data_IF_793060912425
#
_entry.id   IF_793060912425
#
_cell.length_a   1.000
_cell.length_b   1.000
_cell.length_c   1.000
_cell.angle_alpha   90.00
_cell.angle_beta   90.00
_cell.angle_gamma   90.00
#
_symmetry.space_group_name_H-M   'P 1'
#
loop_
_entity.id
_entity.type
_entity.pdbx_description
1 polymer ?
#
# COMPACT_ATOMS: atom_id res chain seq x y z
N UNK A 1 5.53 6.85 -19.64
CA UNK A 1 4.97 6.17 -19.59
C UNK A 1 4.92 5.52 -18.58
N UNK A 2 4.00 6.29 -17.36
CA UNK A 2 4.05 5.47 -15.59
C UNK A 2 3.40 4.43 -15.41
N UNK A 3 4.20 3.46 -15.24
CA UNK A 3 3.66 2.20 -14.52
C UNK A 3 3.17 2.59 -12.91
N UNK A 4 2.90 3.71 -12.20
CA UNK A 4 2.38 3.66 -10.83
C UNK A 4 1.09 3.74 -11.21
N UNK A 5 -0.09 3.96 -12.10
CA UNK A 5 -1.18 3.82 -11.78
C UNK A 5 -1.36 2.22 -12.05
N UNK A 6 -0.86 1.47 -12.96
CA UNK A 6 -1.47 -0.17 -12.67
C UNK A 6 -1.04 -0.66 -11.17
N UNK A 7 0.22 -0.25 -10.88
CA UNK A 7 0.74 -0.96 -10.09
C UNK A 7 -0.04 -0.17 -8.28
N UNK A 8 -0.72 0.80 -8.58
CA UNK A 8 -1.72 1.47 -7.27
C UNK A 8 -2.68 0.80 -6.78
N UNK A 9 -3.12 -0.05 -8.85
CA UNK A 9 -5.08 -0.27 -8.69
C UNK A 9 -4.59 -1.38 -8.27
N UNK A 10 -3.69 -2.44 -8.97
CA UNK A 10 -3.13 -3.89 -8.95
C UNK A 10 -2.35 -4.31 -7.20
N UNK A 11 -1.93 -3.47 -6.56
CA UNK A 11 -1.66 -3.32 -5.40
C UNK A 11 -2.95 -3.37 -4.30
N UNK A 12 -3.83 -1.79 -4.66
CA UNK A 12 -5.14 -2.07 -3.95
C UNK A 12 -6.30 -2.98 -4.07
N UNK A 13 -6.52 -3.72 -5.01
CA UNK A 13 -7.28 -4.43 -5.61
C UNK A 13 -6.68 -5.86 -4.32
N UNK A 14 -5.37 -5.96 -4.55
CA UNK A 14 -4.59 -7.26 -3.35
C UNK A 14 -5.14 -6.96 -2.17
N UNK A 15 -5.31 -5.79 -1.68
CA UNK A 15 -5.63 -4.98 -0.22
C UNK A 15 -7.20 -5.42 -0.34
N UNK A 16 -7.77 -4.99 -1.00
CA UNK A 16 -9.36 -4.76 -1.04
C UNK A 16 -10.11 -6.08 -1.31
N UNK A 17 -9.03 -7.19 -1.94
CA UNK A 17 -9.49 -8.76 -1.84
C UNK A 17 -9.32 -9.60 -0.53
N UNK A 18 -8.08 -8.62 -0.13
CA UNK A 18 -8.37 -9.59 1.59
C UNK A 18 -9.29 -9.25 2.46
N UNK A 19 -9.54 -7.79 2.24
CA UNK A 19 -10.65 -7.12 3.66
C UNK A 19 -11.61 -8.04 3.00
N UNK A 20 -12.28 -8.41 1.28
CA UNK A 20 -13.25 -8.93 1.42
C UNK A 20 -13.78 -10.25 1.79
N UNK A 21 -11.78 -11.28 1.51
CA UNK A 21 -11.67 -12.54 2.40
C UNK A 21 -12.07 -12.86 3.60
N UNK A 22 -11.95 -11.53 4.77
CA UNK A 22 -12.25 -11.78 5.81
C UNK A 22 -13.51 -10.59 6.64
N UNK A 23 -14.30 -10.65 5.57
CA UNK A 23 -15.49 -9.65 5.72
C UNK A 23 -15.32 -9.08 6.72
N UNK A 24 -14.23 -7.54 6.03
CA UNK A 24 -14.10 -6.74 6.96
C UNK A 24 -15.40 -5.30 6.56
N UNK A 25 -15.14 -4.27 7.29
CA UNK A 25 -15.91 -3.11 7.29
C UNK A 25 -15.35 -2.25 5.85
N UNK A 26 -16.45 -1.50 5.35
CA UNK A 26 -16.01 -0.97 4.46
C UNK A 26 -14.71 -0.08 4.68
N UNK A 27 -14.58 0.48 5.97
CA UNK A 27 -13.47 1.56 6.59
C UNK A 27 -12.36 0.93 6.53
N UNK A 28 -12.29 -0.37 7.12
CA UNK A 28 -11.25 -1.44 7.06
C UNK A 28 -10.65 -1.54 5.56
N UNK A 29 -11.80 -2.06 4.67
CA UNK A 29 -11.43 -2.33 2.92
C UNK A 29 -10.76 -1.30 2.75
N UNK A 30 -11.79 0.12 2.69
CA UNK A 30 -10.78 1.48 2.49
C UNK A 30 -8.91 1.29 2.90
N UNK A 31 -8.61 1.33 3.77
CA UNK A 31 -7.70 1.34 4.69
C UNK A 31 -6.67 -0.08 4.35
N UNK A 32 -6.98 -1.38 4.05
CA UNK A 32 -5.96 -2.13 3.31
C UNK A 32 -5.94 -2.18 1.91
N UNK A 33 -6.84 -1.90 1.29
CA UNK A 33 -6.40 -1.00 -0.18
C UNK A 33 -5.45 0.03 -0.53
N UNK A 34 -5.41 0.54 0.48
CA UNK A 34 -4.62 1.49 0.65
C UNK A 34 -3.29 1.32 0.66
N UNK A 35 -3.04 0.57 1.75
CA UNK A 35 -1.54 -0.27 2.62
C UNK A 35 -1.28 -1.72 1.16
N UNK A 36 -2.36 -2.02 0.51
CA UNK A 36 -1.76 -2.81 -0.39
C UNK A 36 -1.55 -1.91 -1.98
N UNK A 37 -1.74 -0.66 -1.95
CA UNK A 37 -0.98 0.57 -3.13
C UNK A 37 -0.25 0.68 -2.92
N UNK A 38 0.03 1.46 -1.14
CA UNK A 38 1.34 1.78 -0.87
C UNK A 38 2.33 0.49 -0.84
N UNK A 39 2.61 -0.26 -0.55
CA UNK A 39 3.44 -1.78 -0.63
C UNK A 39 3.77 -2.02 -1.84
N UNK A 40 2.74 -2.07 -3.16
CA UNK A 40 2.91 -2.13 -4.28
C UNK A 40 3.72 -1.31 -4.74
N UNK A 41 3.52 0.61 -4.47
CA UNK A 41 4.52 1.15 -4.90
C UNK A 41 6.23 1.29 -4.28
N UNK A 42 5.70 0.74 -2.93
CA UNK A 42 7.00 0.32 -2.02
C UNK A 42 8.03 -0.60 -2.68
N UNK A 43 7.05 -1.62 -3.30
CA UNK A 43 7.90 -3.02 -4.02
C UNK A 43 8.43 -3.13 -5.21
N UNK A 44 8.14 -2.00 -6.31
CA UNK A 44 8.54 -1.54 -7.18
C UNK A 44 9.56 -0.98 -7.20
N UNK A 45 9.30 0.65 -6.50
CA UNK A 45 10.19 1.86 -6.80
C UNK A 45 11.25 2.04 -5.29
N UNK A 46 10.97 1.28 -4.44
CA UNK A 46 11.84 0.85 -3.33
C UNK A 46 11.67 2.20 -2.66
N UNK A 47 10.42 2.88 -2.57
CA UNK A 47 10.35 4.76 -2.30
C UNK A 47 9.14 3.99 -0.86
N UNK A 48 9.44 3.69 0.36
CA UNK A 48 8.20 3.53 1.58
C UNK A 48 7.98 4.70 1.90
N UNK A 49 8.81 5.76 2.27
CA UNK A 49 8.34 7.46 2.54
C UNK A 49 7.47 7.79 1.90
N UNK A 50 7.79 7.49 0.44
CA UNK A 50 7.08 8.34 -0.66
C UNK A 50 5.57 8.10 -1.40
N UNK A 51 5.84 6.69 -0.82
CA UNK A 51 4.46 5.77 -1.23
C UNK A 51 3.56 5.82 0.22
N UNK A 52 3.89 6.05 1.40
CA UNK A 52 3.18 6.57 2.34
C UNK A 52 2.81 8.17 2.49
N UNK A 53 3.26 8.66 2.34
CA UNK A 53 3.39 10.07 1.82
C UNK A 53 1.90 10.03 0.53
N UNK A 54 1.89 9.74 -0.58
CA UNK A 54 1.24 9.50 -1.77
C UNK A 54 -0.03 8.96 -1.22
N UNK A 55 -0.04 7.70 -0.57
CA UNK A 55 -1.85 6.79 0.20
C UNK A 55 -2.29 8.44 1.14
N UNK A 56 -1.37 8.66 1.65
CA UNK A 56 -2.31 9.95 2.82
C UNK A 56 -3.07 10.96 2.10
N UNK A 57 -1.93 11.46 1.41
CA UNK A 57 -2.41 12.83 0.24
C UNK A 57 -3.22 12.97 -0.56
N UNK A 58 -3.39 11.54 -1.42
CA UNK A 58 -4.28 11.28 -2.56
C UNK A 58 -5.16 10.09 -2.64
N UNK A 59 -5.15 9.06 -1.79
CA UNK A 59 -6.26 8.22 -1.84
C UNK A 59 -6.72 8.02 -0.03
N UNK A 60 -6.09 8.41 0.93
CA UNK A 60 -7.06 8.67 2.19
C UNK A 60 -7.97 9.95 2.69
N UNK A 61 -6.73 10.97 2.20
CA UNK A 61 -7.36 12.58 2.61
C UNK A 61 -7.43 12.38 4.37
N UNK A 62 -6.54 11.86 4.63
CA UNK A 62 -6.85 12.11 6.18
C UNK A 62 -5.59 11.26 7.34
N UNK A 63 -5.08 12.20 8.68
CA UNK A 63 -4.37 11.74 9.28
C UNK A 63 -4.48 11.23 10.43
N UNK A 64 -5.47 9.83 10.02
CA UNK A 64 -6.10 9.18 11.44
C UNK A 64 -4.65 7.84 11.40
N UNK A 65 -4.89 7.77 12.98
CA UNK A 65 -3.37 6.72 12.90
C UNK A 65 -4.03 5.29 12.76
N UNK A 66 -5.06 4.96 12.97
CA UNK A 66 -5.68 3.92 12.51
C UNK A 66 -5.56 3.40 11.34
N UNK A 67 -5.74 4.41 10.52
CA UNK A 67 -5.43 4.42 8.91
C UNK A 67 -3.87 3.82 8.44
N UNK A 68 -3.06 5.27 9.14
CA UNK A 68 -1.66 5.42 8.79
C UNK A 68 -0.90 4.48 9.28
N UNK A 69 -1.22 3.49 10.25
CA UNK A 69 -0.35 2.44 11.13
C UNK A 69 -0.39 1.21 9.83
N UNK A 70 -1.28 0.50 9.64
CA UNK A 70 -1.70 -0.82 8.85
C UNK A 70 -0.91 -0.35 6.87
N UNK A 71 -1.15 1.50 6.27
CA UNK A 71 -0.36 1.98 5.42
C UNK A 71 1.31 1.86 5.63
N UNK A 72 1.70 2.22 6.63
CA UNK A 72 3.38 1.94 6.48
C UNK A 72 3.84 0.86 6.93
N UNK A 73 3.22 0.02 7.77
CA UNK A 73 3.46 -1.50 7.83
C UNK A 73 3.22 -1.96 6.51
N UNK A 74 2.28 -2.16 6.04
CA UNK A 74 2.61 -2.67 4.15
C UNK A 74 3.55 -2.17 3.52
N UNK A 75 4.38 -0.73 3.29
CA UNK A 75 4.94 -0.35 2.88
C UNK A 75 6.48 -0.91 3.36
N UNK A 76 6.65 -0.97 4.69
CA UNK A 76 7.73 -1.36 5.50
C UNK A 76 8.20 -3.04 5.33
N UNK A 77 7.01 -3.36 5.00
CA UNK A 77 7.05 -4.99 5.13
C UNK A 77 7.55 -5.29 3.37
N UNK A 78 6.62 -4.56 2.68
CA UNK A 78 6.96 -4.63 1.46
C UNK A 78 8.61 -3.91 0.52
N UNK A 79 8.96 -3.06 1.32
CA UNK A 79 10.85 -2.52 1.83
C UNK A 79 11.67 -3.75 2.30
N UNK A 80 11.59 -4.38 3.09
CA UNK A 80 12.04 -5.44 3.98
C UNK A 80 12.04 -6.61 3.12
N UNK A 81 10.94 -7.06 2.00
CA UNK A 81 10.48 -8.25 1.08
C UNK A 81 11.48 -7.45 -0.20
N UNK A 82 11.52 -6.83 -0.78
CA UNK A 82 12.48 -6.08 -2.19
C UNK A 82 13.45 -6.71 -2.14
N UNK A 83 14.69 -6.40 -1.01
CA UNK A 83 15.94 -7.18 -1.61
C UNK A 83 15.99 -8.86 -2.39
N UNK A 84 14.82 -9.49 -1.45
CA UNK A 84 14.38 -10.58 -1.65
C UNK A 84 14.14 -10.91 -2.83
N UNK A 85 13.28 -10.45 -3.62
CA UNK A 85 12.34 -10.10 -4.68
C UNK A 85 13.09 -9.83 -6.07
N UNK A 86 14.05 -8.83 -5.88
CA UNK A 86 14.73 -7.62 -6.82
C UNK A 86 16.04 -7.73 -6.84
N UNK A 87 16.88 -8.61 -5.51
CA UNK A 87 17.91 -8.17 -5.73
C UNK A 87 18.20 -6.79 -4.52
N UNK A 88 19.63 -6.18 -4.22
CA UNK A 88 19.90 -5.39 -3.27
C UNK A 88 20.31 -4.61 -4.15
N UNK A 89 20.12 -4.17 -5.14
CA UNK A 89 20.50 -3.54 -6.17
C UNK A 89 19.18 -1.99 -6.33
#
# INVERSE_FOLDING_TARGET
>A
FGAEGPIIVTGGAVGSLFAQFFHLSAAERKTLLVAGAAAGMTAIFGTPVAAVLLAVEVLLFEWRPRSLVPVTVGAVTAACWRPALFGAG
#
